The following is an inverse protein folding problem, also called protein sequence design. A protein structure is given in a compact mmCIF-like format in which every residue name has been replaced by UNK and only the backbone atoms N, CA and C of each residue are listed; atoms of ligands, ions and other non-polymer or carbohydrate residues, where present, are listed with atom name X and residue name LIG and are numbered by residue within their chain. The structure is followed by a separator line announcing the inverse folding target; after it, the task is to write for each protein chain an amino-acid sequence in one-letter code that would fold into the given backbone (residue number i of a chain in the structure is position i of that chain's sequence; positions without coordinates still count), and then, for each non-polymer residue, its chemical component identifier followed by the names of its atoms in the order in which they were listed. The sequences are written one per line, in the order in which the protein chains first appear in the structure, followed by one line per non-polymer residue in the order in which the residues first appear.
data_IF_275258287882
#
_entry.id   IF_275258287882
#
_cell.length_a   1.000
_cell.length_b   1.000
_cell.length_c   1.000
_cell.angle_alpha   90.00
_cell.angle_beta   90.00
_cell.angle_gamma   90.00
#
_symmetry.space_group_name_H-M   'P 1'
#
loop_
_entity.id
_entity.type
_entity.pdbx_description
1 polymer ?
#
# COMPACT_ATOMS: atom_id res chain seq x y z
N UNK A 1 -11.29 4.50 -2.83
CA UNK A 1 -10.88 5.40 -1.81
C UNK A 1 -9.93 6.26 -1.39
N UNK A 2 -9.76 7.51 -0.88
CA UNK A 2 -9.31 8.96 -0.59
C UNK A 2 -8.28 8.81 0.82
N UNK A 3 -6.77 9.00 -0.14
CA UNK A 3 -5.36 9.04 0.32
C UNK A 3 -5.45 10.33 2.00
N UNK A 4 -6.00 11.63 1.18
CA UNK A 4 -6.00 12.12 2.42
C UNK A 4 -6.71 12.12 3.53
N UNK A 5 -7.81 11.57 3.35
CA UNK A 5 -9.04 11.61 4.35
C UNK A 5 -8.38 10.22 5.25
N UNK A 6 -7.79 9.13 4.50
CA UNK A 6 -7.29 8.40 5.42
C UNK A 6 -6.14 8.43 6.13
N UNK A 7 -4.87 9.09 5.57
CA UNK A 7 -4.25 10.15 5.99
C UNK A 7 -4.06 10.82 7.35
N UNK A 8 -4.74 11.67 7.21
CA UNK A 8 -5.72 12.71 8.00
C UNK A 8 -5.99 11.75 9.40
N UNK A 9 -6.71 10.37 8.89
CA UNK A 9 -7.18 9.68 10.23
C UNK A 9 -6.18 8.87 11.06
N UNK A 10 -5.00 8.51 10.34
CA UNK A 10 -4.48 8.16 11.55
C UNK A 10 -3.22 8.66 11.47
N UNK A 11 -3.33 10.21 11.55
CA UNK A 11 -2.21 11.42 11.67
C UNK A 11 -1.02 11.02 11.49
N UNK A 12 -0.75 10.61 9.82
CA UNK A 12 0.01 11.18 9.28
C UNK A 12 -0.01 12.29 8.27
N UNK A 13 1.53 12.84 8.31
CA UNK A 13 1.39 14.22 7.21
C UNK A 13 1.36 13.94 5.80
N UNK A 14 0.68 14.18 5.06
CA UNK A 14 0.62 13.86 3.45
C UNK A 14 1.34 14.42 2.52
N UNK A 15 2.08 15.74 3.01
CA UNK A 15 3.26 15.86 2.66
C UNK A 15 4.13 15.44 3.46
N UNK A 16 4.52 14.16 4.23
CA UNK A 16 5.84 13.59 4.48
C UNK A 16 6.32 12.76 3.24
N UNK A 17 7.31 12.95 3.59
CA UNK A 17 8.46 12.14 2.19
C UNK A 17 8.72 10.76 2.04
N UNK A 18 8.26 9.91 1.13
CA UNK A 18 8.71 8.78 1.22
C UNK A 18 9.18 8.62 -0.39
N UNK A 19 10.53 8.30 -0.21
CA UNK A 19 11.71 8.13 -1.29
C UNK A 19 11.57 9.77 -1.79
N UNK A 20 11.08 10.15 -2.81
CA UNK A 20 10.57 11.12 -3.64
C UNK A 20 9.44 11.57 -4.21
N UNK A 21 8.24 10.80 -3.41
CA UNK A 21 6.85 11.01 -3.20
C UNK A 21 6.65 11.76 -2.11
N UNK A 22 5.32 12.36 -2.32
CA UNK A 22 4.57 12.73 -0.83
C UNK A 22 3.92 11.41 -0.15
N UNK A 23 3.35 11.38 0.72
CA UNK A 23 2.80 10.18 1.39
C UNK A 23 1.23 10.47 1.06
N UNK A 24 0.95 11.28 0.50
CA UNK A 24 -0.50 11.26 -0.32
C UNK A 24 -0.19 10.55 -1.42
N UNK A 25 0.97 10.68 -2.75
CA UNK A 25 1.02 10.25 -3.67
C UNK A 25 1.55 8.56 -3.84
N UNK A 26 2.43 8.52 -2.81
CA UNK A 26 2.20 7.20 -2.11
C UNK A 26 1.21 6.08 -1.92
N UNK A 27 0.55 6.51 -1.13
CA UNK A 27 -0.76 6.18 -0.87
C UNK A 27 -2.13 6.44 -1.95
N UNK A 28 -1.66 7.06 -2.60
CA UNK A 28 -2.67 7.06 -4.04
C UNK A 28 -2.04 5.93 -5.15
N UNK A 29 -1.23 5.61 -5.49
CA UNK A 29 -0.90 4.44 -5.84
C UNK A 29 -0.95 3.25 -5.26
N UNK A 30 -0.90 3.33 -4.26
CA UNK A 30 -1.19 2.04 -3.14
C UNK A 30 -2.98 1.60 -3.45
N UNK A 31 -3.56 2.70 -3.28
CA UNK A 31 -4.83 2.76 -3.45
C UNK A 31 -5.19 2.38 -5.18
N UNK A 32 -5.01 2.45 -5.72
CA UNK A 32 -5.13 2.21 -7.53
C UNK A 32 -4.67 0.85 -7.36
N UNK A 33 -3.87 0.24 -7.21
CA UNK A 33 -3.86 -0.93 -7.17
C UNK A 33 -4.79 -1.90 -6.23
N UNK A 34 -4.81 -1.56 -5.38
CA UNK A 34 -5.54 -2.01 -4.15
C UNK A 34 -7.00 -2.13 -4.94
N UNK A 35 -7.11 -1.11 -5.35
CA UNK A 35 -8.81 -1.48 -6.08
C UNK A 35 -8.81 -2.09 -7.68
N UNK A 36 -7.45 -2.18 -8.34
CA UNK A 36 -7.34 -3.33 -9.41
C UNK A 36 -7.27 -4.29 -8.83
N UNK A 37 -6.71 -4.83 -7.87
CA UNK A 37 -6.01 -6.40 -7.38
C UNK A 37 -6.75 -7.28 -6.15
N UNK A 38 -7.48 -5.92 -5.19
CA UNK A 38 -7.74 -6.65 -3.65
C UNK A 38 -8.85 -5.34 -3.24
N UNK A 39 -10.26 -5.77 -3.94
CA UNK A 39 -10.91 -4.49 -3.61
C UNK A 39 -11.89 -4.84 -2.41
N UNK A 40 -11.59 -5.83 -1.80
CA UNK A 40 -12.23 -6.10 0.01
C UNK A 40 -11.19 -5.56 0.75
N UNK A 41 -9.55 -5.61 0.45
CA UNK A 41 -8.86 -5.18 1.30
C UNK A 41 -8.94 -3.62 2.05
N UNK A 42 -9.17 -3.85 3.46
CA UNK A 42 -9.58 -2.45 4.29
C UNK A 42 -8.45 -1.99 4.56
N UNK A 43 -7.99 -1.26 3.94
CA UNK A 43 -6.47 -0.52 4.56
C UNK A 43 -7.05 0.39 5.11
N UNK A 44 -8.14 1.62 5.16
CA UNK A 44 -8.65 2.34 5.92
C UNK A 44 -9.27 2.34 7.33
N UNK A 45 -8.70 0.58 7.81
CA UNK A 45 -8.80 0.21 9.58
C UNK A 45 -7.51 -0.20 9.84
N UNK A 46 -6.72 -0.09 8.98
CA UNK A 46 -5.07 0.00 9.21
C UNK A 46 -4.77 1.25 10.75
N UNK A 47 -4.18 0.58 11.88
CA UNK A 47 -3.54 1.35 12.84
C UNK A 47 -2.63 2.36 12.23
N UNK A 48 -1.84 3.68 12.64
CA UNK A 48 -1.30 4.58 12.26
C UNK A 48 0.57 3.66 12.26
N UNK A 49 0.69 2.70 13.36
CA UNK A 49 1.77 1.84 12.77
C UNK A 49 1.92 0.61 12.02
N UNK A 50 0.78 0.15 11.51
CA UNK A 50 0.81 -0.87 10.58
C UNK A 50 0.80 0.41 9.15
N UNK A 51 0.27 1.08 9.32
CA UNK A 51 0.24 2.25 7.91
C UNK A 51 1.78 2.68 7.52
N UNK A 52 2.70 2.94 8.85
CA UNK A 52 4.11 3.19 8.61
C UNK A 52 4.56 2.22 8.06
N UNK A 53 4.65 0.72 8.70
CA UNK A 53 5.39 -0.11 8.25
C UNK A 53 4.59 -0.35 6.50
N UNK A 54 3.48 -0.05 5.96
CA UNK A 54 3.06 -0.51 4.73
C UNK A 54 3.50 0.36 3.87
N UNK A 55 3.73 2.43 4.29
CA UNK A 55 4.86 3.18 3.09
C UNK A 55 6.42 2.77 3.52
N UNK A 56 6.81 2.22 4.52
CA UNK A 56 8.30 1.76 4.32
C UNK A 56 8.30 0.70 3.26
N UNK A 57 7.73 -0.38 3.42
CA UNK A 57 7.36 -1.72 2.50
C UNK A 57 7.40 -1.01 1.05
N UNK A 58 6.46 0.03 0.77
CA UNK A 58 6.47 0.87 -0.51
C UNK A 58 7.72 1.36 -0.92
N UNK A 59 7.99 2.27 -0.05
CA UNK A 59 9.78 3.09 -0.41
C UNK A 59 10.44 1.81 -0.64
N UNK A 60 10.71 0.81 -0.19
CA UNK A 60 11.95 -0.34 -0.37
C UNK A 60 11.42 -1.08 -1.71
N UNK A 61 10.37 -1.06 -2.26
CA UNK A 61 9.98 -2.23 -3.53
C UNK A 61 10.09 -0.88 -4.38
N UNK A 62 10.08 0.41 -4.48
CA UNK A 62 10.01 1.25 -5.37
C UNK A 62 11.92 1.62 -5.73
N UNK A 63 12.54 0.90 -4.83
CA UNK A 63 14.15 1.41 -4.99
C UNK A 63 14.59 -0.32 -5.31
N UNK A 64 13.42 -1.29 -5.69
CA UNK A 64 13.62 -2.56 -5.55
C UNK A 64 13.25 -3.00 -7.23
N UNK A 65 11.68 -2.90 -7.36
CA UNK A 65 11.23 -2.82 -8.69
C UNK A 65 11.08 -2.28 -9.82
N UNK A 66 10.77 -2.64 -11.10
CA UNK A 66 10.20 -1.49 -12.00
C UNK A 66 8.84 -0.98 -11.44
N UNK A 67 8.65 -0.07 -12.22
CA UNK A 67 7.20 0.42 -12.08
C UNK A 67 6.43 0.00 -13.06
N UNK A 68 6.76 -0.59 -14.37
CA UNK A 68 5.85 -1.26 -15.20
C UNK A 68 4.62 -2.33 -14.42
N UNK A 69 3.52 -2.53 -14.56
CA UNK A 69 2.84 -3.23 -14.04
C UNK A 69 2.24 -3.10 -12.82
N UNK A 70 2.93 -1.91 -12.36
CA UNK A 70 2.47 -1.62 -10.92
C UNK A 70 3.18 -2.64 -9.78
N UNK A 71 4.40 -3.34 -10.32
CA UNK A 71 5.36 -4.41 -9.64
C UNK A 71 5.56 -3.92 -7.97
N UNK A 72 6.12 -2.08 -8.16
CA UNK A 72 6.15 -1.58 -6.37
C UNK A 72 5.10 -1.87 -5.22
N UNK A 73 3.65 -1.70 -6.36
CA UNK A 73 2.47 -1.54 -5.59
C UNK A 73 2.43 -2.74 -5.12
N UNK A 74 1.92 -3.54 -5.90
CA UNK A 74 1.96 -5.30 -6.17
C UNK A 74 3.02 -5.75 -4.15
N UNK A 75 4.21 -5.46 -4.73
CA UNK A 75 5.51 -6.07 -4.38
C UNK A 75 5.16 -5.25 -2.65
N UNK A 76 4.91 -4.27 -2.66
CA UNK A 76 4.38 -3.40 -0.94
C UNK A 76 3.40 -4.33 -0.62
N UNK A 77 2.72 -4.79 -1.10
CA UNK A 77 1.26 -5.24 -0.34
C UNK A 77 1.54 -6.95 0.13
N UNK A 78 2.48 -7.42 -1.19
CA UNK A 78 2.84 -8.83 -0.73
C UNK A 78 3.80 -8.76 0.30
N UNK A 79 4.96 -7.71 0.37
CA UNK A 79 5.65 -7.34 1.61
C UNK A 79 5.09 -7.18 3.29
N UNK A 80 3.61 -6.34 2.91
CA UNK A 80 2.57 -5.89 3.89
C UNK A 80 1.90 -7.55 4.37
N UNK A 81 1.57 -8.72 3.47
CA UNK A 81 0.88 -9.96 3.81
C UNK A 81 -0.11 -9.79 5.04
N UNK A 82 1.51 -10.24 6.44
CA UNK A 82 0.99 -10.52 7.59
C UNK A 82 -0.22 -9.39 8.28
N UNK A 83 -0.09 -8.22 7.72
CA UNK A 83 -0.56 -7.24 8.12
C UNK A 83 -1.91 -7.15 7.27
N UNK A 84 -1.60 -7.17 6.23
CA UNK A 84 -3.14 -7.01 5.55
C UNK A 84 -4.05 -7.72 5.33
N UNK A 85 -3.72 -9.33 5.56
CA UNK A 85 -4.59 -10.47 6.02
C UNK A 85 -5.84 -9.89 7.23
N UNK A 86 -5.28 -9.60 8.34
CA UNK A 86 -6.03 -9.10 9.07
C UNK A 86 -6.91 -7.92 8.97
N UNK A 87 -7.12 -7.29 7.53
CA UNK A 87 -7.74 -6.15 7.03
C UNK A 87 -8.53 -7.03 5.31
N UNK A 88 -8.56 -8.21 5.15
CA UNK A 88 -9.04 -9.03 4.12
C UNK A 88 -7.99 -9.37 3.18
N UNK A 89 -6.99 -9.20 2.88
CA UNK A 89 -6.29 -9.33 1.86
C UNK A 89 -6.26 -11.45 2.07
N UNK A 90 -6.85 -11.80 0.92
CA UNK A 90 -6.95 -13.00 1.08
C UNK A 90 -6.10 -14.28 -0.31
N UNK A 91 -6.00 -15.50 0.10
CA UNK A 91 -4.59 -15.92 -1.01
C UNK A 91 -4.99 -16.32 -1.94
N UNK A 92 -6.12 -15.55 -2.93
CA UNK A 92 -6.76 -15.10 -4.06
C UNK A 92 -5.84 -13.75 -4.22
N UNK A 93 -6.17 -12.82 -3.79
CA UNK A 93 -5.68 -11.66 -3.66
C UNK A 93 -3.90 -11.71 -3.85
N UNK A 94 -3.55 -12.51 -2.90
CA UNK A 94 -2.09 -12.68 -2.95
C UNK A 94 -1.62 -13.51 -4.19
N UNK A 95 -2.42 -14.54 -5.01
CA UNK A 95 -1.90 -14.99 -6.15
C UNK A 95 -1.86 -14.05 -7.65
N UNK A 96 -3.13 -13.48 -7.28
CA UNK A 96 -3.15 -12.21 -8.71
C UNK A 96 -1.80 -10.71 -8.25
N UNK A 97 -1.83 -10.56 -7.27
CA UNK A 97 -0.49 -9.79 -6.42
C UNK A 97 0.82 -10.15 -6.86
N UNK A 98 1.07 -11.86 -7.15
CA UNK A 98 2.05 -12.08 -7.60
C UNK A 98 2.75 -12.00 -8.79
N UNK A 99 3.95 -11.70 -9.35
CA UNK A 99 4.04 -10.72 -10.43
C UNK A 99 5.38 -12.10 -10.95
N UNK A 100 5.79 -12.98 -10.42
CA UNK A 100 6.31 -14.10 -11.19
C UNK A 100 5.61 -14.30 -12.09
#
# INVERSE_FOLDING_TARGET
MDATKILKRVGIDESESITHFSAEEALGSLIECIEEYCPNLQIDKLSKKEFTILLENYSDCILTFHPEGMHQERGALLQSEEILRKYGLSDDDIKVLDFC
#
